data_IF_832980277508
#
_entry.id   IF_832980277508
#
_cell.length_a   1.000
_cell.length_b   1.000
_cell.length_c   1.000
_cell.angle_alpha   90.00
_cell.angle_beta   90.00
_cell.angle_gamma   90.00
#
_symmetry.space_group_name_H-M   'P 1'
#
loop_
_entity.id
_entity.type
_entity.pdbx_description
1 polymer ?
#
# COMPACT_ATOMS: atom_id res chain seq x y z
N UNK A 1 9.26 3.21 2.16
CA UNK A 1 8.26 4.19 1.27
C UNK A 1 8.78 5.37 0.55
N UNK A 2 9.71 5.05 -0.65
CA UNK A 2 10.20 5.78 -0.95
C UNK A 2 9.33 6.63 -2.16
N UNK A 3 8.39 5.40 -3.27
CA UNK A 3 7.60 5.61 -3.85
C UNK A 3 6.38 5.82 -3.77
N UNK A 4 5.79 5.71 -2.84
CA UNK A 4 4.54 5.60 -2.04
C UNK A 4 3.66 7.27 -2.42
N UNK A 5 2.89 7.23 -3.18
CA UNK A 5 2.11 8.30 -2.75
C UNK A 5 1.90 9.39 -1.51
N UNK A 6 1.84 8.90 -0.65
CA UNK A 6 1.82 9.55 0.59
C UNK A 6 0.09 9.66 0.91
N UNK A 7 -0.82 9.07 0.56
CA UNK A 7 -2.25 8.90 0.96
C UNK A 7 -1.89 8.08 2.59
N UNK A 8 -2.57 8.39 3.37
CA UNK A 8 -2.52 7.97 4.99
C UNK A 8 -3.87 8.64 5.43
N UNK A 9 -4.68 7.14 5.05
CA UNK A 9 -5.99 6.87 5.62
C UNK A 9 -6.02 6.46 6.75
N UNK A 10 -7.39 6.13 8.02
CA UNK A 10 -7.44 5.35 8.88
C UNK A 10 -8.50 4.53 8.65
N UNK A 11 -8.33 3.48 9.48
CA UNK A 11 -9.36 2.68 9.32
C UNK A 11 -10.29 3.10 9.49
N UNK A 12 -11.64 2.50 9.42
CA UNK A 12 -12.91 2.54 9.79
C UNK A 12 -13.57 1.95 10.86
N UNK A 13 -14.40 2.56 11.91
CA UNK A 13 -14.85 1.30 12.65
C UNK A 13 -15.29 -0.10 12.26
N UNK A 14 -16.14 -0.45 11.38
CA UNK A 14 -16.74 -1.12 10.70
C UNK A 14 -15.46 -2.06 10.20
N UNK A 15 -14.54 -2.05 10.07
CA UNK A 15 -13.47 -2.79 9.50
C UNK A 15 -12.41 -3.10 10.08
N UNK A 16 -12.55 -2.75 11.45
CA UNK A 16 -12.28 -3.13 12.99
C UNK A 16 -13.03 -4.67 13.35
N UNK A 17 -14.37 -4.91 12.71
CA UNK A 17 -15.13 -5.81 12.94
C UNK A 17 -16.06 -6.13 11.57
N UNK A 18 -15.25 -6.37 11.00
CA UNK A 18 -15.69 -7.02 9.49
C UNK A 18 -16.16 -8.62 9.79
N UNK A 19 -15.90 -9.44 10.30
CA UNK A 19 -16.94 -10.32 10.59
C UNK A 19 -18.03 -10.11 11.14
N UNK A 20 -17.93 -9.16 12.28
CA UNK A 20 -19.56 -9.24 12.76
C UNK A 20 -19.86 -8.42 12.04
N UNK A 21 -19.75 -7.45 10.91
CA UNK A 21 -20.33 -6.42 10.44
C UNK A 21 -20.73 -7.15 8.94
N UNK A 22 -20.26 -7.76 8.21
CA UNK A 22 -20.60 -8.38 6.95
C UNK A 22 -21.28 -9.78 7.26
N UNK A 23 -21.09 -10.37 8.46
CA UNK A 23 -21.31 -11.96 8.33
C UNK A 23 -20.24 -12.96 8.22
N UNK A 24 -21.06 -14.23 7.70
CA UNK A 24 -20.07 -15.37 6.94
C UNK A 24 -20.28 -15.14 5.46
N UNK A 25 -19.24 -14.78 5.13
CA UNK A 25 -19.13 -14.56 3.51
C UNK A 25 -18.42 -16.17 3.11
N UNK A 26 -19.08 -16.43 2.10
CA UNK A 26 -18.50 -17.98 1.19
C UNK A 26 -16.93 -17.16 0.55
N UNK A 27 -16.31 -18.37 0.78
CA UNK A 27 -15.15 -17.95 -0.05
C UNK A 27 -13.85 -17.24 0.94
N UNK A 28 -14.66 -16.33 2.01
CA UNK A 28 -13.84 -15.57 2.71
C UNK A 28 -12.84 -15.99 3.84
N UNK A 29 -12.13 -15.78 4.57
CA UNK A 29 -11.84 -16.18 6.21
C UNK A 29 -11.82 -15.17 6.91
N UNK A 30 -13.04 -14.16 7.00
CA UNK A 30 -13.19 -12.83 7.43
C UNK A 30 -13.01 -13.41 9.03
N UNK A 31 -12.24 -11.90 9.75
CA UNK A 31 -12.17 -12.26 11.28
C UNK A 31 -12.43 -11.17 11.44
N UNK A 32 -13.00 -10.67 13.18
CA UNK A 32 -13.23 -9.45 13.69
C UNK A 32 -11.25 -9.21 14.13
N UNK A 33 -10.81 -7.74 14.34
CA UNK A 33 -9.47 -7.28 14.86
C UNK A 33 -9.47 -7.99 16.40
N UNK A 34 -8.51 -8.12 16.98
CA UNK A 34 -8.46 -8.44 18.19
C UNK A 34 -8.14 -6.79 18.93
N UNK A 35 -8.90 -6.06 18.40
CA UNK A 35 -8.42 -4.90 18.74
C UNK A 35 -9.40 -3.69 18.05
N UNK A 36 -9.61 -2.39 19.03
CA UNK A 36 -10.54 -1.56 18.24
C UNK A 36 -9.98 -0.43 17.89
N UNK A 37 -10.84 0.30 16.68
CA UNK A 37 -10.32 1.56 16.81
C UNK A 37 -10.00 2.91 17.53
N UNK A 38 -10.72 3.04 18.62
CA UNK A 38 -10.58 3.45 19.94
C UNK A 38 -9.24 3.02 20.49
N UNK A 39 -8.80 2.10 20.90
CA UNK A 39 -7.28 1.59 20.99
C UNK A 39 -6.44 2.00 20.57
N UNK A 40 -6.60 2.19 18.92
CA UNK A 40 -5.77 2.52 17.65
C UNK A 40 -5.22 4.05 17.64
N UNK A 41 -6.45 4.84 18.02
CA UNK A 41 -6.62 6.12 18.12
C UNK A 41 -5.50 6.53 18.81
N UNK A 42 -4.81 6.51 19.44
CA UNK A 42 -3.32 7.07 20.06
C UNK A 42 -2.23 6.94 19.10
N UNK A 43 -2.48 5.74 18.24
CA UNK A 43 -1.01 5.27 17.62
C UNK A 43 -1.48 5.78 15.89
N UNK A 44 -2.85 6.20 15.69
CA UNK A 44 -3.27 7.21 14.71
C UNK A 44 -2.58 8.81 14.63
N UNK A 45 -2.71 9.07 15.66
CA UNK A 45 -2.61 10.44 16.09
C UNK A 45 -1.07 10.66 15.99
N UNK A 46 -0.50 9.50 16.77
CA UNK A 46 1.15 10.00 16.81
C UNK A 46 1.56 9.49 15.50
N UNK A 47 1.52 8.71 14.50
CA UNK A 47 2.29 8.25 13.46
C UNK A 47 1.67 9.56 12.60
N UNK A 48 0.13 10.59 12.58
CA UNK A 48 0.31 11.00 11.64
C UNK A 48 0.92 12.78 12.14
N UNK A 49 1.04 13.18 13.71
CA UNK A 49 1.95 14.00 13.83
C UNK A 49 3.28 13.82 13.23
N UNK A 50 3.73 12.64 13.47
CA UNK A 50 5.31 12.08 13.04
C UNK A 50 5.28 12.34 11.65
N UNK A 51 4.29 11.69 10.64
CA UNK A 51 4.15 11.91 9.45
C UNK A 51 4.23 13.49 8.55
N UNK A 52 3.47 13.89 9.61
CA UNK A 52 3.08 15.56 8.92
C UNK A 52 1.35 15.17 7.79
N UNK A 53 0.56 14.52 8.19
CA UNK A 53 -0.53 14.27 7.76
C UNK A 53 -1.55 15.45 7.39
N UNK A 54 -1.92 15.90 6.20
CA UNK A 54 -2.91 16.87 6.19
C UNK A 54 -3.84 16.52 6.75
N UNK A 55 -4.59 17.98 6.82
CA UNK A 55 -6.24 17.82 7.68
C UNK A 55 -6.15 17.22 8.64
N UNK A 56 -5.66 17.16 9.60
CA UNK A 56 -5.67 15.70 10.99
C UNK A 56 -5.26 16.85 11.84
N UNK A 57 -4.53 18.19 11.85
CA UNK A 57 -4.07 18.94 13.02
C UNK A 57 -4.50 20.08 12.05
N UNK A 58 -3.85 21.36 12.35
CA UNK A 58 -4.26 22.75 11.68
C UNK A 58 -3.38 22.59 10.42
N UNK A 59 -2.34 21.70 10.04
CA UNK A 59 -2.30 21.17 8.52
C UNK A 59 -2.64 21.58 7.76
N UNK A 60 -3.21 22.15 6.96
CA UNK A 60 -3.99 22.58 5.82
C UNK A 60 -3.88 21.54 4.93
N UNK A 61 -5.00 20.84 3.85
CA UNK A 61 -5.40 19.69 3.44
C UNK A 61 -4.04 20.49 1.92
N UNK A 62 -4.15 19.85 1.02
CA UNK A 62 -3.49 20.10 -0.15
C UNK A 62 -4.32 20.47 -1.48
N UNK A 63 -3.78 21.79 -1.91
CA UNK A 63 -4.39 22.24 -2.88
C UNK A 63 -4.87 21.15 -4.23
N UNK A 64 -6.02 21.50 -4.33
CA UNK A 64 -6.34 20.35 -5.55
C UNK A 64 -5.69 20.23 -6.95
N UNK A 65 -5.11 19.44 -7.90
CA UNK A 65 -4.92 19.52 -8.99
C UNK A 65 -6.07 19.87 -9.95
N UNK A 66 -5.55 19.59 -11.23
CA UNK A 66 -6.42 19.50 -12.52
C UNK A 66 -6.99 18.13 -12.93
N UNK A 67 -6.57 17.14 -12.04
CA UNK A 67 -7.04 15.61 -12.32
C UNK A 67 -8.39 16.08 -11.27
N UNK A 68 -8.01 15.77 -10.19
CA UNK A 68 -9.19 16.50 -9.03
C UNK A 68 -10.52 17.24 -9.48
N UNK A 69 -9.74 18.44 -9.90
CA UNK A 69 -11.01 19.97 -9.88
C UNK A 69 -11.86 18.91 -11.47
N UNK A 70 -11.72 18.40 -12.65
CA UNK A 70 -11.94 18.32 -13.68
C UNK A 70 -13.02 16.68 -13.08
N UNK A 71 -12.78 16.00 -11.86
CA UNK A 71 -13.46 14.59 -11.61
C UNK A 71 -14.14 14.93 -10.34
N UNK A 72 -13.76 16.06 -9.40
CA UNK A 72 -14.80 16.88 -8.30
C UNK A 72 -15.94 17.40 -9.11
N UNK A 73 -15.95 18.29 -9.88
CA UNK A 73 -17.07 18.60 -10.88
C UNK A 73 -18.29 17.54 -11.49
N UNK A 74 -17.08 16.47 -11.89
CA UNK A 74 -18.72 14.98 -12.26
C UNK A 74 -19.00 14.72 -11.07
N UNK A 75 -18.10 14.71 -9.71
CA UNK A 75 -18.56 13.83 -8.43
C UNK A 75 -19.92 15.00 -8.10
N UNK A 76 -19.72 16.43 -8.16
CA UNK A 76 -20.61 17.09 -7.48
C UNK A 76 -21.79 17.18 -8.21
N UNK A 77 -21.94 17.27 -9.53
CA UNK A 77 -22.97 16.83 -10.58
C UNK A 77 -24.07 15.57 -10.61
N UNK A 78 -23.21 14.34 -10.08
CA UNK A 78 -23.85 13.21 -9.57
C UNK A 78 -24.42 13.22 -8.07
N UNK A 79 -24.24 14.40 -7.57
CA UNK A 79 -24.57 14.94 -5.90
C UNK A 79 -23.95 14.22 -4.74
N UNK A 80 -22.23 13.54 -4.90
CA UNK A 80 -21.30 13.63 -4.01
C UNK A 80 -21.23 14.32 -3.08
N UNK A 81 -21.04 14.15 -1.86
CA UNK A 81 -20.92 14.91 -1.05
C UNK A 81 -19.59 14.82 -0.21
N UNK A 82 -18.82 13.32 -0.32
CA UNK A 82 -17.20 13.55 0.37
C UNK A 82 -16.43 13.41 -0.52
N UNK A 83 -16.20 14.31 -1.22
CA UNK A 83 -14.96 14.87 -2.08
C UNK A 83 -14.11 15.41 -1.30
N UNK A 84 -12.95 15.12 -1.19
CA UNK A 84 -11.62 15.87 -0.97
C UNK A 84 -10.42 16.02 -1.21
N UNK A 85 -9.47 16.34 -1.29
CA UNK A 85 -7.97 16.47 -1.93
C UNK A 85 -7.27 15.27 -1.24
N UNK A 86 -7.96 14.33 0.43
CA UNK A 86 -7.39 13.46 0.76
C UNK A 86 -6.77 14.08 2.41
N UNK A 87 -5.86 13.47 3.24
CA UNK A 87 -5.11 13.32 4.12
C UNK A 87 -3.69 12.60 3.76
N UNK A 88 -2.80 13.43 3.35
CA UNK A 88 -1.98 12.95 3.39
C UNK A 88 -0.65 13.32 3.44
N UNK A 89 0.21 12.36 3.65
CA UNK A 89 1.91 12.22 4.33
C UNK A 89 2.60 13.01 3.58
N UNK A 90 2.68 14.61 3.28
CA UNK A 90 2.96 15.48 2.36
C UNK A 90 2.80 16.72 3.56
N UNK A 91 3.85 17.59 3.54
CA UNK A 91 3.90 19.03 3.89
C UNK A 91 3.21 19.69 3.13
N UNK A 92 2.24 20.36 3.62
CA UNK A 92 1.41 21.06 2.74
C UNK A 92 1.96 22.84 3.38
N UNK A 93 2.74 22.66 4.85
CA UNK A 93 3.36 23.99 5.00
C UNK A 93 5.21 23.21 5.52
N UNK A 94 5.76 24.34 5.29
CA UNK A 94 7.35 23.92 5.70
C UNK A 94 7.21 23.41 7.38
N UNK A 95 7.56 22.29 7.77
CA UNK A 95 7.96 21.44 9.00
C UNK A 95 9.00 20.74 9.22
N UNK A 96 9.47 20.10 10.16
CA UNK A 96 10.32 19.03 10.33
C UNK A 96 11.18 19.04 9.28
N UNK A 97 11.92 20.42 9.61
CA UNK A 97 13.69 20.26 8.26
C UNK A 97 13.12 20.28 7.06
N UNK A 98 11.96 20.16 6.83
CA UNK A 98 11.41 19.76 5.04
C UNK A 98 10.93 20.89 4.87
N UNK A 99 10.53 21.15 2.99
CA UNK A 99 9.94 21.87 2.45
C UNK A 99 8.64 21.53 2.53
N UNK A 100 7.60 22.66 2.18
CA UNK A 100 6.23 22.35 1.51
C UNK A 100 6.33 21.66 0.33
N UNK A 101 5.05 21.01 -0.26
CA UNK A 101 5.14 20.31 -1.50
C UNK A 101 5.07 21.67 -2.42
N UNK A 102 6.08 21.14 -4.24
CA UNK A 102 5.73 22.22 -4.72
C UNK A 102 5.08 21.84 -6.29
N UNK A 103 4.17 20.77 -5.64
CA UNK A 103 2.80 20.17 -6.87
C UNK A 103 3.55 20.09 -7.96
N UNK A 104 4.53 19.41 -8.01
CA UNK A 104 5.65 19.01 -8.95
C UNK A 104 5.35 17.63 -9.78
N UNK A 105 4.12 16.83 -9.17
CA UNK A 105 3.70 15.82 -10.10
C UNK A 105 4.58 14.19 -9.73
N UNK A 106 5.85 14.30 -8.80
CA UNK A 106 6.71 12.95 -8.81
C UNK A 106 6.77 12.40 -7.53
N UNK A 107 5.22 12.04 -7.30
CA UNK A 107 4.99 11.14 -5.85
C UNK A 107 5.29 9.77 -6.04
N UNK A 108 5.41 9.42 -6.49
CA UNK A 108 5.92 7.43 -7.32
C UNK A 108 7.00 7.62 -7.80
N UNK A 109 8.07 8.60 -7.90
CA UNK A 109 9.38 8.48 -8.27
C UNK A 109 10.06 8.63 -7.29
N UNK A 110 9.62 9.15 -6.30
CA UNK A 110 10.59 10.09 -5.20
C UNK A 110 10.00 11.43 -5.02
N UNK A 111 9.94 11.75 -3.69
CA UNK A 111 9.95 13.24 -3.99
C UNK A 111 10.94 14.22 -3.65
N UNK A 112 10.98 14.88 -5.30
CA UNK A 112 12.69 15.50 -5.65
C UNK A 112 12.35 16.99 -4.30
N UNK A 113 12.07 17.43 -3.48
CA UNK A 113 11.49 18.33 -2.72
C UNK A 113 11.74 17.77 -1.09
N UNK A 114 11.78 16.68 -0.66
CA UNK A 114 11.79 16.11 0.25
C UNK A 114 10.53 16.52 1.52
N UNK A 115 9.78 17.35 0.37
CA UNK A 115 8.04 17.60 1.10
C UNK A 115 6.85 16.19 1.51
N UNK A 116 7.25 14.96 0.61
CA UNK A 116 6.60 14.02 1.18
C UNK A 116 7.25 13.15 2.37
N UNK A 117 6.62 12.10 3.17
CA UNK A 117 7.26 11.66 4.22
C UNK A 117 7.68 10.25 3.72
N UNK A 118 9.30 9.99 4.01
CA UNK A 118 9.74 8.50 3.71
C UNK A 118 10.87 8.21 4.68
N UNK A 119 10.70 7.28 5.20
CA UNK A 119 11.36 6.46 6.35
C UNK A 119 13.14 6.86 5.87
N UNK A 120 12.86 6.54 4.81
CA UNK A 120 14.95 6.95 3.90
C UNK A 120 15.31 7.97 4.68
N UNK A 121 14.42 9.60 4.45
CA UNK A 121 15.57 10.58 4.95
C UNK A 121 14.74 11.08 6.09
N UNK A 122 13.70 10.74 6.16
CA UNK A 122 13.01 10.95 7.99
C UNK A 122 13.68 10.24 8.89
N UNK A 123 13.33 9.27 8.93
CA UNK A 123 13.28 8.19 10.07
C UNK A 123 14.57 7.84 10.93
N UNK A 124 15.47 7.54 9.11
CA UNK A 124 16.56 6.42 9.51
C UNK A 124 17.70 7.66 9.80
N UNK A 125 17.85 8.54 9.24
CA UNK A 125 18.75 9.34 9.76
C UNK A 125 18.85 10.05 10.95
N UNK A 126 17.45 10.35 11.52
CA UNK A 126 17.38 10.95 12.96
C UNK A 126 17.84 9.36 13.67
N UNK A 127 17.27 8.37 13.53
CA UNK A 127 17.57 7.37 14.12
C UNK A 127 19.24 6.90 14.36
N UNK A 128 19.79 6.86 13.37
CA UNK A 128 21.07 6.86 13.60
C UNK A 128 21.84 7.52 14.03
N UNK A 129 21.55 9.14 14.42
CA UNK A 129 22.32 9.87 14.83
C UNK A 129 21.81 10.19 16.35
N UNK A 130 21.30 8.97 16.84
CA UNK A 130 20.83 8.80 18.29
C UNK A 130 22.56 8.06 18.93
N UNK A 131 23.10 7.15 17.72
CA UNK A 131 23.87 6.17 18.23
C UNK A 131 23.44 5.18 18.49
N UNK A 132 22.27 4.90 18.34
CA UNK A 132 21.16 3.36 18.81
C UNK A 132 20.96 2.71 17.65
N UNK A 133 20.88 3.11 16.33
CA UNK A 133 20.37 2.70 15.32
C UNK A 133 21.44 2.40 13.95
N UNK A 134 21.89 1.35 13.86
CA UNK A 134 22.58 0.77 12.30
C UNK A 134 21.72 0.95 11.50
N UNK A 135 21.64 1.10 10.29
CA UNK A 135 21.18 0.77 8.84
C UNK A 135 22.54 0.14 7.94
N UNK A 136 22.09 -1.33 7.59
CA UNK A 136 23.15 -2.19 7.38
C UNK A 136 22.23 -2.57 6.07
N UNK A 137 22.55 -1.51 4.57
CA UNK A 137 21.99 -2.30 3.22
C UNK A 137 23.02 -3.08 2.50
N UNK A 138 22.14 -3.95 1.40
CA UNK A 138 22.56 -4.79 0.95
C UNK A 138 23.22 -6.55 1.76
N UNK A 139 21.65 -6.26 2.97
CA UNK A 139 22.29 -7.08 3.83
C UNK A 139 20.85 -8.36 4.12
N UNK A 140 20.49 -9.06 2.58
CA UNK A 140 19.58 -9.62 3.06
C UNK A 140 19.28 -11.04 3.58
N UNK A 141 18.29 -10.62 4.26
CA UNK A 141 18.11 -11.64 5.85
C UNK A 141 17.65 -13.30 4.96
N UNK A 142 18.21 -13.93 5.25
CA UNK A 142 18.09 -15.78 5.01
C UNK A 142 17.12 -16.28 5.93
N UNK A 143 17.71 -16.20 7.35
CA UNK A 143 17.01 -17.54 8.51
C UNK A 143 17.13 -16.56 9.72
N UNK A 144 16.11 -16.74 10.33
CA UNK A 144 15.71 -16.46 12.09
C UNK A 144 16.44 -17.87 12.39
N UNK A 145 17.37 -17.90 13.78
CA UNK A 145 18.08 -18.75 14.30
C UNK A 145 17.49 -18.39 16.02
N UNK A 146 17.02 -19.89 16.18
CA UNK A 146 16.68 -19.72 17.44
C UNK A 146 16.86 -21.19 18.35
N UNK A 147 17.11 -21.06 19.87
CA UNK A 147 17.18 -21.66 21.08
C UNK A 147 16.30 -22.83 20.88
N UNK A 148 16.62 -24.16 21.44
CA UNK A 148 15.66 -25.58 22.24
C UNK A 148 14.26 -24.80 22.44
N UNK A 149 14.56 -24.02 23.21
CA UNK A 149 13.24 -23.50 23.81
C UNK A 149 12.38 -22.97 22.82
N UNK A 150 12.85 -22.23 21.57
CA UNK A 150 12.06 -22.23 20.46
C UNK A 150 12.18 -20.30 20.19
N UNK A 151 13.33 -19.73 21.33
CA UNK A 151 13.46 -18.43 21.66
C UNK A 151 14.49 -17.82 20.39
N UNK A 152 14.50 -16.75 19.50
CA UNK A 152 15.14 -16.19 18.46
C UNK A 152 16.26 -16.20 19.11
N UNK A 153 17.73 -16.11 18.47
CA UNK A 153 18.97 -16.24 18.76
C UNK A 153 19.90 -14.96 17.82
N UNK A 154 19.41 -14.83 16.77
CA UNK A 154 20.02 -14.06 16.27
C UNK A 154 19.07 -14.04 14.43
N UNK A 155 19.55 -13.89 13.46
CA UNK A 155 19.36 -13.59 11.95
C UNK A 155 20.51 -13.68 11.25
N UNK A 156 20.64 -14.75 10.40
CA UNK A 156 21.70 -14.93 9.30
C UNK A 156 21.25 -14.47 8.00
N UNK A 157 22.19 -13.33 7.62
CA UNK A 157 21.91 -13.02 6.28
C UNK A 157 23.05 -12.74 5.65
N UNK A 158 23.12 -12.34 4.28
CA UNK A 158 24.15 -12.61 3.67
C UNK A 158 24.25 -10.86 3.24
N UNK A 159 25.34 -10.72 3.42
CA UNK A 159 26.17 -9.61 3.06
C UNK A 159 26.09 -9.16 1.39
N UNK A 160 26.73 -7.44 1.60
CA UNK A 160 27.25 -7.31 -0.18
C UNK A 160 27.65 -8.25 -0.98
N UNK A 161 28.87 -9.05 -0.55
CA UNK A 161 29.29 -9.83 -1.49
C UNK A 161 28.82 -11.75 -1.64
N UNK A 162 27.59 -11.54 -0.82
CA UNK A 162 26.74 -12.61 -1.49
C UNK A 162 27.25 -13.76 0.10
N UNK A 163 28.42 -13.08 1.06
CA UNK A 163 29.01 -14.12 2.08
C UNK A 163 27.78 -14.03 3.23
N UNK A 164 27.44 -15.35 4.08
CA UNK A 164 26.65 -15.17 5.16
C UNK A 164 27.36 -14.68 6.20
N UNK A 165 26.47 -14.22 7.15
CA UNK A 165 27.07 -13.36 8.73
C UNK A 165 26.03 -13.70 9.23
N UNK A 166 26.57 -13.77 10.61
CA UNK A 166 24.80 -14.17 11.64
C UNK A 166 25.08 -12.91 12.52
N UNK A 167 24.36 -11.80 13.12
CA UNK A 167 23.98 -10.61 13.43
C UNK A 167 22.98 -11.31 14.80
N UNK A 168 23.65 -11.73 16.14
CA UNK A 168 22.87 -12.54 17.21
C UNK A 168 22.15 -11.16 18.21
N UNK A 169 20.67 -11.31 18.07
CA UNK A 169 19.93 -10.53 18.81
C UNK A 169 18.88 -11.09 19.72
N UNK A 170 18.60 -10.50 20.79
CA UNK A 170 17.99 -10.93 21.79
C UNK A 170 16.48 -10.62 21.35
N UNK A 171 15.87 -9.88 20.10
CA UNK A 171 14.47 -9.65 19.63
C UNK A 171 14.63 -9.27 18.03
N UNK A 172 13.65 -10.06 17.51
CA UNK A 172 13.92 -9.92 16.13
C UNK A 172 12.31 -9.65 15.95
N UNK A 173 12.18 -8.48 14.91
CA UNK A 173 10.90 -8.11 14.47
C UNK A 173 11.49 -7.89 12.97
N UNK A 174 10.60 -8.51 12.50
CA UNK A 174 10.08 -9.39 11.10
C UNK A 174 9.27 -7.76 10.10
N UNK A 175 9.87 -7.11 9.35
CA UNK A 175 9.24 -5.83 8.93
C UNK A 175 9.73 -6.25 7.19
N UNK A 176 9.72 -7.32 6.37
CA UNK A 176 10.05 -7.11 5.50
C UNK A 176 8.62 -7.65 3.90
N UNK A 177 7.91 -6.45 4.32
CA UNK A 177 6.60 -6.35 3.44
C UNK A 177 5.62 -7.86 3.76
N UNK A 178 4.93 -7.52 3.05
CA UNK A 178 3.55 -8.65 3.02
C UNK A 178 4.28 -9.99 1.92
N UNK A 179 5.12 -9.77 1.46
CA UNK A 179 5.98 -11.72 0.27
C UNK A 179 7.12 -11.61 0.90
N UNK A 180 8.32 -10.51 1.47
CA UNK A 180 9.99 -10.99 2.46
C UNK A 180 9.41 -11.66 3.91
N UNK A 181 8.07 -10.87 4.24
CA UNK A 181 8.22 -11.02 5.59
C UNK A 181 7.65 -12.99 5.95
N UNK A 182 6.17 -13.49 5.33
CA UNK A 182 5.77 -15.00 5.33
C UNK A 182 7.35 -15.52 4.58
N UNK A 183 7.93 -15.11 3.32
CA UNK A 183 9.32 -16.17 2.74
C UNK A 183 10.11 -15.87 3.89
N UNK A 184 10.84 -15.10 4.45
CA UNK A 184 11.38 -15.28 5.50
C UNK A 184 10.92 -16.27 6.47
N UNK A 185 9.85 -15.61 7.41
CA UNK A 185 9.47 -16.93 8.24
C UNK A 185 9.46 -18.75 7.65
N UNK A 186 8.88 -18.53 6.65
CA UNK A 186 8.19 -20.34 5.89
C UNK A 186 10.59 -20.72 5.46
N UNK A 187 11.01 -19.72 5.37
CA UNK A 187 12.38 -20.40 4.96
C UNK A 187 13.19 -20.58 6.21
N UNK A 188 12.71 -19.75 7.36
CA UNK A 188 13.68 -20.47 8.69
C UNK A 188 13.10 -21.64 9.35
N UNK A 189 13.12 -22.29 8.69
CA UNK A 189 12.23 -23.54 9.01
C UNK A 189 13.91 -24.43 9.96
N UNK A 190 13.55 -25.40 11.18
CA UNK A 190 13.88 -26.16 11.60
C UNK A 190 13.04 -27.52 12.24
N UNK A 191 13.92 -28.35 13.02
CA UNK A 191 13.40 -29.23 13.51
C UNK A 191 12.06 -29.46 14.41
N UNK A 192 12.43 -28.06 14.96
CA UNK A 192 11.26 -27.41 16.02
C UNK A 192 9.87 -26.83 15.45
N UNK A 193 10.11 -26.20 13.66
CA UNK A 193 9.51 -25.66 13.51
C UNK A 193 9.55 -25.95 11.77
N UNK A 194 9.10 -27.81 11.42
CA UNK A 194 9.12 -27.79 10.23
C UNK A 194 8.52 -27.53 9.22
N UNK A 195 7.66 -26.53 9.57
CA UNK A 195 6.76 -25.42 8.44
C UNK A 195 7.04 -24.45 8.38
N UNK A 196 8.28 -23.89 8.86
CA UNK A 196 8.70 -22.41 9.15
C UNK A 196 8.66 -22.04 10.31
N UNK A 197 9.22 -21.02 10.86
CA UNK A 197 9.12 -19.91 12.04
C UNK A 197 7.96 -19.44 12.27
N UNK A 198 7.38 -19.55 13.68
CA UNK A 198 5.82 -19.06 14.05
C UNK A 198 4.68 -19.29 12.94
N UNK A 199 5.18 -20.59 12.76
CA UNK A 199 4.10 -20.80 11.64
C UNK A 199 3.51 -22.01 12.14
N UNK A 200 3.11 -22.16 13.48
CA UNK A 200 2.37 -23.54 14.16
C UNK A 200 0.76 -23.52 13.99
N UNK A 201 -0.05 -22.11 13.53
CA UNK A 201 -1.10 -21.99 13.43
C UNK A 201 -1.58 -22.55 11.67
N UNK A 202 -0.63 -22.72 10.83
CA UNK A 202 -0.22 -22.76 9.22
C UNK A 202 -1.19 -21.50 8.68
N UNK A 203 -1.02 -20.35 9.19
CA UNK A 203 -1.53 -19.08 9.20
C UNK A 203 -0.20 -18.25 7.70
N UNK A 204 1.17 -18.34 8.47
CA UNK A 204 2.54 -17.86 7.56
C UNK A 204 2.25 -17.86 5.76
N UNK A 205 1.70 -16.75 5.45
CA UNK A 205 1.81 -16.49 3.89
C UNK A 205 0.28 -16.68 3.71
N UNK A 206 -0.75 -17.16 4.30
CA UNK A 206 -2.35 -16.98 4.15
C UNK A 206 -2.74 -16.14 3.97
N UNK A 207 -4.16 -15.46 3.34
CA UNK A 207 -4.52 -14.15 3.68
C UNK A 207 -4.07 -13.27 2.91
N UNK A 208 -3.61 -13.28 1.86
CA UNK A 208 -3.06 -12.50 0.94
C UNK A 208 -3.82 -11.58 0.64
N UNK A 209 -3.93 -10.43 0.87
CA UNK A 209 -4.65 -8.92 0.49
C UNK A 209 -4.01 -8.24 -0.84
N UNK A 210 -4.91 -7.37 -1.96
CA UNK A 210 -4.65 -6.28 -2.01
C UNK A 210 -5.46 -5.45 -1.77
N UNK A 211 -5.88 -4.16 -2.68
CA UNK A 211 -6.57 -3.72 -2.45
C UNK A 211 -7.65 -3.87 -3.89
N UNK A 212 -8.90 -3.95 -3.91
CA UNK A 212 -9.87 -4.33 -5.11
C UNK A 212 -9.63 -2.95 -5.85
N UNK A 213 -9.06 -3.15 -6.92
CA UNK A 213 -8.95 -1.70 -7.83
C UNK A 213 -9.35 -2.00 -9.22
N UNK A 214 -9.59 -0.98 -9.97
CA UNK A 214 -10.08 -0.69 -11.07
C UNK A 214 -9.62 0.78 -11.80
N UNK A 215 -9.74 1.16 -12.99
CA UNK A 215 -9.23 2.35 -13.04
C UNK A 215 -9.93 2.80 -14.16
N UNK A 216 -10.25 3.96 -14.66
CA UNK A 216 -10.59 4.47 -15.73
C UNK A 216 -10.24 5.83 -16.29
N UNK A 217 -9.55 6.21 -17.14
CA UNK A 217 -8.59 7.61 -17.37
C UNK A 217 -9.36 7.67 -19.02
N UNK A 218 -10.11 9.01 -19.32
CA UNK A 218 -10.86 9.05 -20.31
C UNK A 218 -9.87 10.92 -20.98
N UNK A 219 -9.90 10.81 -22.05
CA UNK A 219 -9.86 11.64 -22.94
C UNK A 219 -10.82 13.15 -22.96
N UNK A 220 -10.36 14.28 -22.79
CA UNK A 220 -11.25 15.35 -22.71
C UNK A 220 -11.29 16.44 -23.77
N UNK A 221 -12.00 17.33 -24.02
CA UNK A 221 -11.84 18.65 -25.38
C UNK A 221 -10.92 19.46 -24.97
N UNK A 222 -10.72 19.94 -24.10
CA UNK A 222 -9.34 20.83 -23.51
C UNK A 222 -8.30 20.17 -22.53
N UNK A 223 -7.57 20.70 -22.70
CA UNK A 223 -6.01 20.14 -21.95
C UNK A 223 -6.27 20.05 -20.51
N UNK A 224 -5.97 19.24 -19.44
CA UNK A 224 -6.54 18.76 -17.83
C UNK A 224 -4.51 18.96 -17.12
N UNK A 225 -3.95 18.49 -18.53
CA UNK A 225 -2.85 18.40 -17.63
C UNK A 225 -2.42 17.52 -16.20
N UNK A 226 -3.01 16.55 -16.04
CA UNK A 226 -3.51 15.78 -14.73
C UNK A 226 -1.79 15.39 -13.70
N UNK A 227 -0.58 15.24 -14.51
CA UNK A 227 0.37 15.13 -14.24
C UNK A 227 0.78 16.30 -13.23
N UNK A 228 0.52 17.11 -13.36
CA UNK A 228 0.79 18.55 -12.39
C UNK A 228 0.23 18.21 -11.06
N UNK A 229 0.75 18.84 -10.01
CA UNK A 229 0.66 18.57 -8.66
C UNK A 229 0.39 17.19 -7.71
N UNK A 230 0.11 16.85 -6.70
CA UNK A 230 0.14 15.47 -6.19
C UNK A 230 -0.64 14.23 -7.09
N UNK A 231 0.06 13.25 -7.29
CA UNK A 231 -0.41 12.46 -7.95
C UNK A 231 -1.64 12.02 -7.51
N UNK A 232 -2.03 11.77 -5.97
CA UNK A 232 -2.98 10.96 -5.55
C UNK A 232 -4.10 12.41 -4.78
N UNK A 233 -4.31 13.54 -5.50
CA UNK A 233 -4.95 14.89 -5.53
C UNK A 233 -6.24 15.09 -4.61
N UNK A 234 -6.87 13.67 -4.43
CA UNK A 234 -8.15 13.64 -4.13
C UNK A 234 -8.63 12.38 -3.82
N UNK A 235 -9.92 11.97 -3.46
CA UNK A 235 -10.44 10.93 -2.83
C UNK A 235 -12.45 11.24 -2.73
N UNK A 236 -12.92 10.49 -3.25
CA UNK A 236 -14.60 10.57 -2.89
C UNK A 236 -14.59 9.02 -2.37
N UNK A 237 -15.42 9.33 -1.40
CA UNK A 237 -15.79 8.22 0.02
C UNK A 237 -17.34 7.92 -0.11
N UNK A 238 -17.99 8.77 -0.75
CA UNK A 238 -19.45 8.16 -0.25
C UNK A 238 -19.47 6.71 -0.84
N UNK A 239 -19.13 6.39 -1.27
CA UNK A 239 -19.21 4.63 -1.84
C UNK A 239 -18.60 3.79 -0.99
N UNK A 240 -17.78 4.39 -0.50
CA UNK A 240 -16.77 3.28 0.41
C UNK A 240 -17.75 3.05 1.71
N UNK A 241 -18.75 3.15 2.23
CA UNK A 241 -19.95 2.68 3.38
C UNK A 241 -20.04 1.14 2.90
N UNK A 242 -20.21 0.33 4.15
CA UNK A 242 -20.94 -0.62 3.99
C UNK A 242 -22.61 -0.85 3.50
N UNK A 243 -22.65 -1.02 2.21
CA UNK A 243 -24.32 -1.52 1.61
C UNK A 243 -24.62 -2.53 0.80
N UNK A 244 -24.90 -4.07 1.70
CA UNK A 244 -25.11 -5.57 0.57
C UNK A 244 -26.00 -5.20 -0.53
N UNK A 245 -26.94 -4.36 -0.53
CA UNK A 245 -27.89 -4.32 -1.34
C UNK A 245 -27.67 -3.50 -3.10
N UNK A 246 -25.94 -3.64 -3.39
CA UNK A 246 -25.12 -3.07 -4.38
C UNK A 246 -24.86 -4.70 -4.69
N UNK A 247 -24.43 -5.82 -3.99
CA UNK A 247 -24.62 -7.32 -4.06
C UNK A 247 -22.89 -7.53 -3.42
N UNK A 248 -22.51 -7.02 -2.72
CA UNK A 248 -21.10 -7.42 -2.35
C UNK A 248 -21.00 -6.58 -0.91
N UNK A 249 -20.13 -6.95 0.25
CA UNK A 249 -20.05 -6.56 1.75
C UNK A 249 -18.68 -5.71 1.27
N UNK A 250 -18.54 -4.76 2.35
CA UNK A 250 -17.85 -3.48 2.50
C UNK A 250 -17.94 -2.65 1.24
N UNK A 251 -16.69 -1.83 0.98
CA UNK A 251 -17.20 -0.11 0.07
C UNK A 251 -15.79 -0.15 -0.60
N UNK A 252 -15.76 0.78 -1.50
CA UNK A 252 -14.80 1.64 -2.16
C UNK A 252 -14.87 2.12 -2.30
N UNK A 253 -13.54 3.53 -2.15
CA UNK A 253 -13.51 5.24 -2.46
C UNK A 253 -12.84 5.04 -3.90
N UNK A 254 -13.25 6.08 -4.73
CA UNK A 254 -12.84 6.52 -5.74
C UNK A 254 -11.39 7.55 -5.59
N UNK A 255 -10.16 7.07 -5.62
CA UNK A 255 -8.96 7.68 -6.05
C UNK A 255 -8.89 8.42 -6.99
N UNK A 256 -8.52 9.90 -6.96
CA UNK A 256 -8.49 10.45 -8.24
C UNK A 256 -6.96 10.17 -8.40
N UNK A 257 -6.30 9.72 -9.74
CA UNK A 257 -4.98 9.09 -9.95
C UNK A 257 -4.26 9.87 -11.22
N UNK A 258 -3.26 10.43 -10.89
CA UNK A 258 -2.59 10.73 -12.31
C UNK A 258 -1.29 10.18 -12.02
N UNK A 259 -1.10 9.48 -13.47
CA UNK A 259 0.11 8.58 -13.70
C UNK A 259 1.05 9.83 -14.86
N UNK A 260 2.68 9.31 -14.45
CA UNK A 260 3.27 10.29 -15.40
C UNK A 260 3.24 9.07 -16.59
N UNK A 261 3.65 10.43 -17.44
CA UNK A 261 3.54 9.67 -18.69
C UNK A 261 4.64 8.12 -18.91
N UNK A 262 5.89 7.82 -18.50
CA UNK A 262 6.04 6.48 -18.80
C UNK A 262 5.02 5.45 -18.28
N UNK A 263 4.64 5.69 -17.15
CA UNK A 263 3.56 5.18 -15.96
C UNK A 263 2.10 4.96 -16.28
N UNK A 264 2.10 5.60 -17.24
CA UNK A 264 0.38 5.85 -18.13
C UNK A 264 0.60 4.73 -19.29
N UNK A 265 2.08 4.90 -19.63
CA UNK A 265 2.11 4.48 -21.28
C UNK A 265 1.81 2.98 -20.99
N UNK A 266 2.68 2.03 -19.95
CA UNK A 266 2.66 0.77 -18.87
C UNK A 266 1.30 0.28 -18.91
N UNK A 267 1.17 1.46 -18.26
CA UNK A 267 -0.69 0.67 -17.51
C UNK A 267 -1.69 0.96 -18.37
N UNK A 268 -2.01 2.24 -19.16
CA UNK A 268 -2.82 1.94 -20.13
C UNK A 268 -3.59 0.90 -21.09
N UNK A 269 -2.28 0.40 -21.30
CA UNK A 269 -2.78 -0.95 -22.46
C UNK A 269 -1.33 -1.94 -22.30
N UNK A 270 -1.40 -2.65 -21.57
CA UNK A 270 -0.74 -3.63 -21.04
C UNK A 270 0.35 -4.47 -22.38
N UNK A 271 1.34 -4.60 -23.12
CA UNK A 271 1.43 -4.68 -23.91
C UNK A 271 1.10 -4.41 -25.21
N UNK A 272 -0.02 -3.12 -25.08
CA UNK A 272 -0.36 -2.31 -26.30
C UNK A 272 0.82 -1.87 -27.27
N UNK A 273 0.74 -1.44 -28.39
CA UNK A 273 1.65 -1.15 -29.22
C UNK A 273 0.64 -0.51 -30.50
N UNK A 274 1.44 0.18 -31.17
CA UNK A 274 0.95 0.63 -32.95
C UNK A 274 0.00 2.10 -32.71
N UNK A 275 -0.73 2.46 -33.86
CA UNK A 275 -1.04 3.77 -34.06
C UNK A 275 -2.42 3.81 -32.55
N UNK A 276 -2.79 2.67 -32.47
CA UNK A 276 -4.22 2.93 -31.79
C UNK A 276 -3.33 3.53 -30.28
N UNK A 277 -2.32 2.96 -29.30
CA UNK A 277 -1.47 3.17 -28.44
C UNK A 277 -1.23 4.61 -28.26
N UNK A 278 -0.29 4.99 -29.96
CA UNK A 278 0.49 6.33 -29.66
C UNK A 278 -0.63 7.24 -29.65
N UNK A 279 -1.59 7.15 -30.32
CA UNK A 279 -2.73 8.32 -30.54
C UNK A 279 -3.04 8.28 -29.40
N UNK A 280 -3.87 7.48 -28.35
CA UNK A 280 -4.11 7.77 -27.19
C UNK A 280 -3.13 8.24 -26.28
N UNK A 281 -2.20 8.08 -25.99
CA UNK A 281 -0.46 8.57 -25.22
C UNK A 281 -0.36 10.05 -26.10
N UNK A 282 -0.57 10.50 -27.69
CA UNK A 282 -0.24 12.14 -27.85
C UNK A 282 -1.61 13.02 -27.41
N UNK A 283 -2.65 12.42 -26.89
CA UNK A 283 -3.74 12.48 -26.26
C UNK A 283 -3.20 12.70 -24.54
N UNK A 284 -2.34 12.79 -23.94
CA UNK A 284 -1.82 12.48 -22.64
C UNK A 284 -1.97 13.63 -21.52
N UNK A 285 -1.81 15.01 -22.69
CA UNK A 285 -2.38 16.18 -21.57
C UNK A 285 -3.62 16.11 -21.05
N UNK A 286 -4.53 15.79 -22.30
CA UNK A 286 -6.16 16.41 -22.29
C UNK A 286 -6.16 14.76 -21.04
N UNK A 287 -5.55 14.08 -20.56
CA UNK A 287 -5.86 12.72 -19.79
C UNK A 287 -6.69 13.34 -18.21
N UNK A 288 -7.66 12.21 -17.73
CA UNK A 288 -7.98 12.42 -16.37
C UNK A 288 -8.65 11.15 -15.98
N UNK A 289 -7.74 10.59 -14.92
CA UNK A 289 -8.45 9.28 -14.22
C UNK A 289 -8.75 9.41 -12.75
N UNK A 290 -9.12 8.18 -12.46
CA UNK A 290 -9.84 7.95 -11.27
C UNK A 290 -9.59 6.17 -11.08
N UNK A 291 -9.13 5.98 -9.87
CA UNK A 291 -9.33 4.52 -10.01
C UNK A 291 -10.52 4.08 -8.64
N UNK A 292 -10.69 2.93 -8.73
CA UNK A 292 -11.28 2.46 -7.12
C UNK A 292 -9.84 1.85 -6.04
N UNK A 293 -10.37 2.08 -4.90
CA UNK A 293 -10.05 1.62 -3.79
C UNK A 293 -10.75 0.43 -2.89
N UNK A 294 -10.94 -0.53 -3.29
CA UNK A 294 -12.03 -1.56 -2.39
C UNK A 294 -11.52 -2.37 -1.19
N UNK A 295 -12.19 -2.76 -0.15
CA UNK A 295 -11.73 -4.22 0.33
C UNK A 295 -11.40 -5.13 -0.55
N UNK A 296 -10.69 -5.91 -0.38
CA UNK A 296 -10.28 -7.32 -0.81
C UNK A 296 -10.54 -8.47 0.47
N UNK A 297 -11.02 -9.71 -0.13
CA UNK A 297 -11.75 -10.36 0.66
C UNK A 297 -10.48 -11.23 1.44
N UNK A 298 -10.19 -11.70 2.79
CA UNK A 298 -9.44 -12.94 3.11
C UNK A 298 -9.68 -13.83 2.57
N UNK A 299 -8.55 -14.37 1.82
CA UNK A 299 -9.14 -16.20 1.39
C UNK A 299 -7.32 -16.85 1.53
N UNK A 300 -7.79 -18.01 2.42
CA UNK A 300 -6.61 -18.54 2.68
C UNK A 300 -5.81 -19.43 1.84
N UNK A 301 -6.62 -19.34 0.77
CA UNK A 301 -5.66 -20.06 -0.11
C UNK A 301 -4.55 -19.11 -0.80
N UNK A 302 -4.96 -17.66 -1.19
CA UNK A 302 -4.73 -16.67 -1.12
C UNK A 302 -3.25 -16.35 -0.37
N UNK A 303 -1.97 -17.09 -1.25
CA UNK A 303 -1.20 -16.99 -0.14
C UNK A 303 0.61 -16.67 -1.03
N UNK A 304 1.63 -16.69 -0.11
CA UNK A 304 2.95 -16.55 -0.32
C UNK A 304 3.29 -18.16 0.25
N UNK A 305 4.21 -19.20 -0.61
CA UNK A 305 4.52 -19.94 -0.45
C UNK A 305 6.01 -20.03 -1.25
N UNK A 306 6.73 -20.81 -0.65
CA UNK A 306 8.36 -21.09 -1.42
C UNK A 306 8.16 -21.83 -2.76
N UNK A 307 8.74 -21.50 -3.38
CA UNK A 307 8.66 -22.22 -4.85
C UNK A 307 9.37 -23.48 -4.23
N UNK A 308 9.58 -24.10 -5.30
CA UNK A 308 9.80 -25.79 -4.99
C UNK A 308 11.16 -26.23 -5.35
N UNK A 309 11.43 -25.46 -6.32
CA UNK A 309 13.28 -25.66 -6.97
C UNK A 309 13.44 -24.28 -7.68
N UNK A 310 13.28 -23.50 -7.70
CA UNK A 310 13.44 -22.14 -8.09
C UNK A 310 14.07 -21.62 -6.94
N UNK A 311 15.15 -20.77 -6.73
CA UNK A 311 15.77 -20.15 -5.79
C UNK A 311 16.54 -18.67 -6.17
N UNK A 312 16.63 -18.34 -5.01
CA UNK A 312 17.05 -16.38 -5.58
C UNK A 312 18.59 -17.00 -5.85
N UNK A 313 19.71 -15.79 -5.69
CA UNK A 313 21.48 -15.51 -6.07
C UNK A 313 22.06 -16.89 -4.23
N UNK A 314 21.63 -16.24 -3.48
CA UNK A 314 21.67 -16.73 -2.30
C UNK A 314 21.27 -18.49 -1.89
N UNK A 315 20.89 -18.87 -2.80
CA UNK A 315 20.18 -20.29 -2.85
C UNK A 315 19.25 -20.82 -2.05
N UNK A 316 18.28 -19.35 -1.46
CA UNK A 316 17.13 -19.19 -0.70
C UNK A 316 15.91 -19.91 -1.91
N UNK A 317 14.91 -20.58 -1.55
CA UNK A 317 13.92 -20.67 -2.48
C UNK A 317 12.77 -19.48 -2.88
N UNK A 318 12.34 -18.60 -3.80
CA UNK A 318 11.63 -18.14 -3.97
C UNK A 318 10.68 -17.93 -3.44
N UNK A 319 9.69 -16.54 -3.52
CA UNK A 319 8.44 -16.39 -2.85
C UNK A 319 7.80 -16.81 -4.17
N UNK A 320 6.98 -17.69 -3.89
CA UNK A 320 5.86 -18.24 -5.10
C UNK A 320 4.83 -17.64 -4.75
N UNK A 321 3.71 -16.36 -5.22
CA UNK A 321 2.40 -15.58 -4.94
C UNK A 321 0.99 -16.36 -5.52
N UNK A 322 0.76 -17.06 -4.84
CA UNK A 322 -0.83 -17.05 -5.42
C UNK A 322 -1.70 -16.24 -4.94
N UNK A 323 -2.88 -15.71 -6.07
CA UNK A 323 -3.65 -14.74 -5.87
C UNK A 323 -5.02 -15.29 -6.63
N UNK A 324 -6.29 -15.34 -6.31
CA UNK A 324 -7.08 -15.14 -7.29
C UNK A 324 -8.35 -14.06 -6.40
N UNK A 325 -9.04 -13.73 -7.60
CA UNK A 325 -10.45 -12.58 -6.85
C UNK A 325 -11.53 -13.24 -5.72
N UNK A 326 -11.59 -12.64 -5.46
CA UNK A 326 -12.60 -12.99 -4.46
C UNK A 326 -14.38 -12.69 -5.20
N UNK A 327 -15.58 -13.43 -5.15
CA UNK A 327 -16.70 -13.06 -5.79
C UNK A 327 -17.09 -11.36 -5.33
N UNK A 328 -17.05 -11.33 -4.24
CA UNK A 328 -17.22 -10.36 -3.39
C UNK A 328 -16.67 -8.76 -4.72
N UNK A 329 -15.31 -9.02 -4.83
CA UNK A 329 -14.42 -8.72 -5.01
C UNK A 329 -14.85 -8.29 -6.76
N UNK A 330 -14.90 -9.06 -7.34
CA UNK A 330 -15.49 -8.86 -8.68
C UNK A 330 -16.42 -7.96 -8.85
N UNK A 331 -17.79 -8.36 -7.88
CA UNK A 331 -19.22 -7.43 -7.62
C UNK A 331 -18.67 -6.07 -7.43
N UNK A 332 -18.08 -5.68 -6.21
CA UNK A 332 -17.76 -4.28 -5.94
C UNK A 332 -16.99 -3.48 -7.32
N UNK A 333 -15.80 -4.46 -7.80
CA UNK A 333 -15.36 -3.61 -9.29
C UNK A 333 -16.14 -3.72 -10.40
N UNK A 334 -17.20 -4.44 -10.68
CA UNK A 334 -18.28 -4.35 -11.51
C UNK A 334 -19.44 -3.09 -11.38
N UNK A 335 -19.51 -3.16 -9.81
CA UNK A 335 -20.14 -2.06 -9.58
C UNK A 335 -20.07 -0.98 -10.12
N UNK A 336 -18.50 -0.59 -9.72
CA UNK A 336 -17.55 0.83 -9.42
C UNK A 336 -17.72 1.07 -11.35
N UNK A 337 -17.46 0.01 -12.12
CA UNK A 337 -17.24 0.57 -13.58
C UNK A 337 -18.57 0.94 -13.99
N UNK A 338 -19.63 0.95 -13.41
CA UNK A 338 -21.18 1.54 -13.79
C UNK A 338 -21.23 2.88 -13.68
#
# INVERSE_FOLDING_TARGET
>A
TTHWAGASLRFQEHEFKAHSTYGKVEGASLLDWPITLAEMEPYYTKAEAKMGVTGTYDWPRLPGNNNFKVLKAGADKLGYKECHTGNMAINSVQRDDRNSCQQTGFCFQGCKWGAKWSTLYTEIPKGEATGHLEVRPNSMAIKINHDASGKVTGVVYADKDGKLQEQKARIVAVAGNSIESPRLLLNSQSAKFPHGLANSSGQVGRNYMRHTTGSVYAIFDKPVHMYRGTTMAGIIRDEARHDPSRGFVGGYEMETLSLGLPFMAAFLNPGGWGRSFTTALDHYDHMAGLWIVGEDMPRPENRITLHKDEKDEHGMPIADVHFDDHANDTAMRDHAYK
#
